data_IF_412239797540
#
_entry.id   IF_412239797540
#
_cell.length_a   1.000
_cell.length_b   1.000
_cell.length_c   1.000
_cell.angle_alpha   90.00
_cell.angle_beta   90.00
_cell.angle_gamma   90.00
#
_symmetry.space_group_name_H-M   'P 1'
#
loop_
_entity.id
_entity.type
_entity.pdbx_description
1 polymer ?
#
# COMPACT_ATOMS: atom_id res chain seq x y z
N UNK A 1 9.38 -64.43 39.57
CA UNK A 1 9.88 -63.12 39.08
C UNK A 1 8.21 -62.60 37.95
N UNK A 2 7.90 -61.74 38.46
CA UNK A 2 7.13 -61.63 38.05
C UNK A 2 7.38 -60.33 37.16
N UNK A 3 6.71 -60.36 35.40
CA UNK A 3 7.52 -59.14 34.50
C UNK A 3 6.22 -58.06 34.84
N UNK A 4 6.07 -56.97 35.28
CA UNK A 4 5.37 -56.15 34.70
C UNK A 4 5.71 -55.18 33.68
N UNK A 5 4.24 -55.34 32.67
CA UNK A 5 4.44 -54.66 31.56
C UNK A 5 4.04 -53.06 31.62
N UNK A 6 4.89 -52.27 32.03
CA UNK A 6 4.51 -50.83 31.74
C UNK A 6 3.66 -50.18 30.48
N UNK A 7 2.54 -49.67 29.86
CA UNK A 7 2.04 -49.01 29.11
C UNK A 7 2.89 -48.15 28.44
N UNK A 8 3.63 -47.52 27.47
CA UNK A 8 3.79 -46.60 26.42
C UNK A 8 2.45 -45.56 26.03
N UNK A 9 2.52 -44.48 26.99
CA UNK A 9 1.54 -43.61 26.20
C UNK A 9 2.08 -42.68 25.35
N UNK A 10 1.38 -42.57 24.37
CA UNK A 10 1.75 -41.84 22.85
C UNK A 10 1.18 -40.73 23.18
N UNK A 11 2.10 -39.82 23.40
CA UNK A 11 1.70 -38.24 23.62
C UNK A 11 1.59 -37.76 22.44
N UNK A 12 0.09 -37.37 21.56
CA UNK A 12 0.15 -36.69 20.41
C UNK A 12 0.26 -35.28 20.86
N UNK A 13 1.20 -34.81 20.64
CA UNK A 13 1.28 -33.02 20.90
C UNK A 13 0.60 -32.85 20.02
N UNK A 14 -0.08 -31.45 20.43
CA UNK A 14 -1.12 -31.01 18.91
C UNK A 14 -0.07 -29.65 19.09
N UNK A 15 0.73 -29.42 17.79
CA UNK A 15 1.34 -28.70 17.32
C UNK A 15 0.45 -27.10 16.80
N UNK A 16 0.36 -26.52 17.43
CA UNK A 16 -0.45 -25.11 17.16
C UNK A 16 0.38 -24.40 16.47
N UNK A 17 -0.38 -24.37 15.34
CA UNK A 17 0.30 -23.30 13.95
C UNK A 17 -0.22 -21.94 14.26
N UNK A 18 0.77 -21.42 14.46
CA UNK A 18 0.76 -20.33 14.98
C UNK A 18 0.75 -19.53 13.67
N UNK A 19 -0.61 -18.76 13.34
CA UNK A 19 -0.41 -18.04 12.30
C UNK A 19 0.65 -17.01 11.77
N UNK A 20 1.48 -16.68 10.89
CA UNK A 20 2.60 -15.58 10.86
C UNK A 20 2.11 -14.37 10.67
N UNK A 21 1.57 -13.46 11.68
CA UNK A 21 2.18 -12.09 11.55
C UNK A 21 3.11 -11.45 10.97
N UNK A 22 2.43 -10.69 10.23
CA UNK A 22 2.97 -9.99 9.02
C UNK A 22 2.86 -8.64 9.85
N UNK A 23 4.30 -8.30 10.13
CA UNK A 23 4.58 -6.61 10.42
C UNK A 23 3.97 -5.81 9.72
N UNK A 24 3.45 -4.74 10.31
CA UNK A 24 3.20 -3.55 9.30
C UNK A 24 4.18 -2.77 9.74
N UNK A 25 4.83 -2.13 8.90
CA UNK A 25 5.94 -0.56 9.54
C UNK A 25 5.69 0.55 8.43
N UNK A 26 5.66 1.67 8.96
CA UNK A 26 5.38 2.92 8.39
C UNK A 26 6.87 3.34 8.26
N UNK A 27 7.26 4.15 7.58
CA UNK A 27 8.31 5.00 7.35
C UNK A 27 7.88 6.55 6.51
N UNK A 28 8.65 7.44 6.76
CA UNK A 28 8.57 8.86 6.66
C UNK A 28 9.68 9.29 5.91
N UNK A 29 9.62 9.70 4.60
CA UNK A 29 11.01 10.13 3.77
C UNK A 29 11.39 11.49 4.13
N UNK A 30 12.80 11.68 4.37
CA UNK A 30 13.03 13.19 4.98
C UNK A 30 12.07 14.52 3.22
N UNK A 31 12.12 15.50 4.57
CA UNK A 31 11.74 16.75 3.41
C UNK A 31 12.39 17.17 1.92
N UNK A 32 11.53 16.96 0.97
CA UNK A 32 12.15 17.48 -0.17
C UNK A 32 12.34 16.07 -1.21
N UNK A 33 12.12 14.63 -0.63
CA UNK A 33 12.82 13.33 -1.40
C UNK A 33 11.73 12.98 -2.16
N UNK A 34 11.47 13.21 -3.33
CA UNK A 34 10.83 13.17 -4.48
C UNK A 34 10.64 11.69 -4.72
N UNK A 35 11.36 10.77 -4.85
CA UNK A 35 11.76 9.34 -5.24
C UNK A 35 12.07 8.54 -3.78
N UNK A 36 11.23 7.38 -3.45
CA UNK A 36 11.63 6.85 -2.46
C UNK A 36 13.19 6.58 -2.54
N UNK A 37 13.53 6.50 -1.12
CA UNK A 37 15.16 5.87 -0.58
C UNK A 37 15.41 4.52 -0.52
N UNK A 38 13.85 3.87 -0.72
CA UNK A 38 13.86 1.95 -0.32
C UNK A 38 14.36 1.34 -0.98
N UNK A 39 14.74 0.47 -1.37
CA UNK A 39 14.66 -0.85 -2.60
C UNK A 39 13.79 -1.24 -2.40
N UNK A 40 13.67 -2.14 -3.57
CA UNK A 40 12.36 -2.87 -4.25
C UNK A 40 13.13 -3.65 -5.30
N UNK A 41 12.89 -4.90 -5.20
CA UNK A 41 13.20 -6.08 -6.30
C UNK A 41 12.23 -5.52 -7.51
N UNK A 42 11.15 -5.27 -7.45
CA UNK A 42 10.55 -4.74 -8.14
C UNK A 42 9.50 -3.03 -8.07
N UNK A 43 8.97 -2.08 -9.04
CA UNK A 43 8.70 -1.12 -8.40
C UNK A 43 7.66 -0.45 -9.50
N UNK A 44 6.22 0.19 -9.54
CA UNK A 44 5.83 0.91 -10.36
C UNK A 44 5.28 2.47 -9.55
N UNK A 45 5.09 3.67 -10.45
CA UNK A 45 4.86 4.88 -10.08
C UNK A 45 4.05 5.48 -10.95
N UNK A 46 2.67 5.66 -10.59
CA UNK A 46 1.96 6.22 -11.38
C UNK A 46 1.94 8.38 -10.99
N UNK A 47 2.46 8.60 -12.03
CA UNK A 47 2.80 10.34 -12.04
C UNK A 47 1.28 11.00 -12.31
N UNK A 48 0.28 10.64 -12.87
CA UNK A 48 -0.49 10.89 -13.23
C UNK A 48 -0.51 12.06 -14.82
N UNK A 49 0.65 11.67 -14.64
CA UNK A 49 1.01 13.13 -16.17
C UNK A 49 -0.03 12.25 -16.98
N UNK A 50 -0.04 11.11 -17.91
CA UNK A 50 -0.54 10.42 -18.76
C UNK A 50 -2.53 10.44 -18.46
N UNK A 51 -2.60 10.68 -17.51
CA UNK A 51 -4.16 10.69 -16.95
C UNK A 51 -5.51 11.46 -18.22
N UNK A 52 -6.10 11.64 -18.17
CA UNK A 52 -7.05 12.51 -18.62
C UNK A 52 -7.94 12.88 -17.83
N UNK A 53 -8.85 13.79 -17.74
CA UNK A 53 -10.12 14.09 -16.57
C UNK A 53 -11.00 13.19 -16.38
N UNK A 54 -10.72 11.62 -16.58
CA UNK A 54 -11.82 10.71 -16.32
C UNK A 54 -11.56 10.15 -15.02
N UNK A 55 -13.20 10.39 -14.81
CA UNK A 55 -13.03 10.21 -13.33
C UNK A 55 -12.67 8.26 -12.25
N UNK A 56 -13.34 7.76 -13.65
CA UNK A 56 -12.46 6.28 -13.64
C UNK A 56 -10.98 5.75 -14.23
N UNK A 57 -10.00 5.32 -13.85
CA UNK A 57 -8.81 4.77 -14.86
C UNK A 57 -8.24 3.51 -14.32
N UNK A 58 -7.76 2.94 -15.62
CA UNK A 58 -6.48 2.14 -15.06
C UNK A 58 -5.15 2.52 -15.24
N UNK A 59 -4.06 1.80 -14.01
CA UNK A 59 -2.92 2.45 -14.15
C UNK A 59 -2.15 1.22 -13.94
N UNK A 60 -0.99 1.14 -15.08
CA UNK A 60 -0.13 0.39 -14.85
C UNK A 60 1.12 0.75 -14.39
N UNK A 61 0.91 1.44 -13.66
CA UNK A 61 2.25 2.26 -12.98
C UNK A 61 3.73 2.47 -13.43
N UNK A 62 3.42 3.15 -15.02
CA UNK A 62 4.66 3.93 -15.40
C UNK A 62 5.26 2.55 -16.01
N UNK A 63 4.13 1.38 -16.55
CA UNK A 63 4.81 0.38 -17.46
C UNK A 63 5.38 -1.04 -16.32
N UNK A 64 4.91 -0.95 -14.97
CA UNK A 64 5.42 -1.97 -14.30
C UNK A 64 4.13 -3.19 -14.39
N UNK A 65 4.73 -4.52 -13.92
CA UNK A 65 3.89 -5.64 -13.86
C UNK A 65 2.66 -5.48 -12.90
N UNK A 66 2.40 -4.42 -12.42
CA UNK A 66 1.09 -3.70 -11.38
C UNK A 66 0.41 -3.35 -12.26
N UNK A 67 -1.29 -3.31 -11.82
CA UNK A 67 -1.92 -2.82 -11.90
C UNK A 67 -2.80 -2.17 -11.12
N UNK A 68 -3.40 -1.09 -11.86
CA UNK A 68 -3.89 -0.35 -10.57
C UNK A 68 -5.56 0.35 -10.63
N UNK A 69 -6.54 0.15 -10.30
CA UNK A 69 -7.81 0.66 -10.84
C UNK A 69 -8.75 1.76 -9.80
N UNK A 70 -8.35 3.22 -10.45
CA UNK A 70 -8.76 4.05 -9.67
C UNK A 70 -10.35 4.15 -9.93
N UNK A 71 -10.98 4.87 -9.19
CA UNK A 71 -12.64 4.90 -9.22
C UNK A 71 -12.37 6.55 -8.37
N UNK A 72 -13.59 7.54 -9.08
CA UNK A 72 -13.67 8.38 -8.39
C UNK A 72 -12.85 9.72 -8.23
N UNK A 73 -11.39 9.54 -8.85
CA UNK A 73 -10.32 9.88 -8.36
C UNK A 73 -9.94 11.11 -9.85
N UNK A 74 -10.16 12.33 -9.46
CA UNK A 74 -10.04 13.13 -10.31
C UNK A 74 -8.39 13.71 -10.67
N UNK A 75 -7.55 14.36 -12.21
CA UNK A 75 -6.65 14.68 -12.11
C UNK A 75 -6.51 16.07 -12.06
N UNK A 76 -5.45 16.53 -11.51
CA UNK A 76 -5.01 17.99 -11.12
C UNK A 76 -3.86 18.39 -11.62
N UNK A 77 -3.83 19.47 -12.35
CA UNK A 77 -2.43 20.03 -12.41
C UNK A 77 -1.85 20.42 -11.18
N UNK A 78 -0.18 20.47 -11.17
CA UNK A 78 0.40 20.94 -9.81
C UNK A 78 -0.17 22.06 -9.42
N UNK A 79 -0.15 22.63 -8.47
CA UNK A 79 -0.37 23.92 -7.90
C UNK A 79 -0.10 24.21 -6.46
N UNK A 80 -0.26 25.13 -5.47
CA UNK A 80 0.10 25.42 -4.59
C UNK A 80 -0.27 24.24 -3.20
N UNK A 81 -1.02 22.98 -3.60
CA UNK A 81 -1.75 22.23 -2.97
C UNK A 81 -1.04 20.85 -3.36
N UNK A 82 -0.07 21.07 -4.16
CA UNK A 82 0.12 19.60 -4.69
C UNK A 82 0.71 19.44 -6.56
N UNK A 83 1.94 18.25 -6.65
CA UNK A 83 2.21 17.87 -7.94
C UNK A 83 4.07 17.80 -6.91
N UNK A 84 4.51 16.61 -7.85
CA UNK A 84 5.81 16.10 -7.16
C UNK A 84 6.92 17.17 -7.67
N UNK A 85 7.43 17.59 -6.90
CA UNK A 85 8.53 18.70 -7.58
C UNK A 85 7.90 20.16 -8.32
N UNK A 86 6.80 20.52 -8.41
CA UNK A 86 5.94 21.56 -8.24
C UNK A 86 5.38 21.19 -10.12
N UNK A 87 5.11 20.39 -10.73
CA UNK A 87 5.20 20.05 -12.12
C UNK A 87 4.47 19.13 -12.14
N UNK A 88 3.26 18.41 -13.20
CA UNK A 88 3.36 17.54 -13.79
C UNK A 88 1.63 17.25 -12.70
N UNK A 89 1.00 16.27 -12.65
CA UNK A 89 -0.11 16.02 -12.07
C UNK A 89 0.16 15.49 -10.98
N UNK A 90 -1.44 15.43 -10.40
CA UNK A 90 -1.58 15.01 -9.46
C UNK A 90 -2.90 14.28 -9.01
N UNK A 91 -3.32 13.38 -7.91
CA UNK A 91 -4.50 12.92 -8.04
C UNK A 91 -5.14 13.45 -7.10
N UNK A 92 -6.38 13.96 -6.82
CA UNK A 92 -7.59 14.26 -6.37
C UNK A 92 -8.23 13.32 -6.04
N UNK A 93 -9.08 13.23 -4.83
CA UNK A 93 -10.81 12.85 -5.26
C UNK A 93 -11.68 14.28 -5.74
N UNK A 94 -12.68 12.81 -6.75
CA UNK A 94 -13.50 14.08 -7.60
C UNK A 94 -14.76 14.25 -7.05
N UNK A 95 -15.27 13.77 -5.58
CA UNK A 95 -16.26 13.73 -4.91
C UNK A 95 -16.21 13.33 -3.08
N UNK A 96 -15.22 13.39 -2.76
CA UNK A 96 -15.32 13.28 -1.55
C UNK A 96 -13.93 12.12 -0.85
N UNK A 97 -13.84 11.30 -1.74
CA UNK A 97 -13.12 9.77 -2.01
C UNK A 97 -13.08 9.29 -3.15
N UNK A 98 -11.98 9.11 -3.14
CA UNK A 98 -11.44 7.99 -4.15
C UNK A 98 -11.23 6.78 -3.80
N UNK A 99 -10.77 5.69 -4.72
CA UNK A 99 -10.45 4.12 -4.01
C UNK A 99 -9.48 3.87 -5.16
N UNK A 100 -8.49 3.36 -5.07
CA UNK A 100 -7.29 2.27 -5.41
C UNK A 100 -7.16 1.18 -5.24
N UNK A 101 -7.36 0.46 -6.57
CA UNK A 101 -7.63 -1.37 -5.85
C UNK A 101 -6.29 -1.90 -6.82
N UNK A 102 -5.38 -2.34 -5.86
CA UNK A 102 -4.48 -3.12 -7.06
C UNK A 102 -5.34 -4.24 -7.06
N UNK A 103 -4.26 -4.73 -8.35
CA UNK A 103 -4.73 -6.33 -8.38
C UNK A 103 -4.03 -7.71 -8.27
N UNK A 104 -2.94 -7.19 -7.24
CA UNK A 104 -1.56 -8.24 -7.17
C UNK A 104 -1.43 -8.15 -5.69
N UNK A 105 -0.96 -9.17 -5.13
CA UNK A 105 -0.34 -8.82 -3.96
C UNK A 105 1.06 -7.96 -3.68
N UNK A 106 0.81 -6.69 -3.12
CA UNK A 106 1.80 -5.56 -3.01
C UNK A 106 2.61 -6.01 -1.48
N UNK A 107 4.12 -5.95 -1.20
CA UNK A 107 4.15 -6.01 -0.02
C UNK A 107 5.05 -4.33 0.08
N UNK A 108 4.72 -3.34 -0.38
CA UNK A 108 4.89 -2.10 -0.22
C UNK A 108 3.64 -1.13 -1.15
N UNK A 109 3.57 0.17 -0.38
CA UNK A 109 2.39 0.77 -0.82
C UNK A 109 3.14 2.57 -0.29
N UNK A 110 3.20 3.02 -1.01
CA UNK A 110 3.86 4.54 -1.09
C UNK A 110 2.86 5.74 -1.63
N UNK A 111 2.88 6.60 -0.90
CA UNK A 111 2.10 7.86 -1.69
C UNK A 111 3.28 8.89 -1.37
N UNK A 112 3.29 10.37 -2.01
CA UNK A 112 3.95 11.36 -2.18
C UNK A 112 2.72 11.84 -1.66
N UNK A 113 2.72 12.58 -0.95
CA UNK A 113 1.66 13.37 -0.05
C UNK A 113 1.88 15.13 0.23
N UNK A 114 1.20 15.57 -0.52
CA UNK A 114 1.55 17.25 -0.64
C UNK A 114 0.99 18.28 0.35
N UNK A 115 1.36 19.47 1.01
CA UNK A 115 0.32 20.57 1.76
C UNK A 115 0.30 19.75 3.30
N UNK A 116 0.83 18.95 3.74
CA UNK A 116 0.48 18.06 5.21
C UNK A 116 0.83 19.60 5.88
N UNK A 117 -0.19 19.08 7.25
CA UNK A 117 -0.19 20.26 8.03
C UNK A 117 -0.66 19.29 10.08
N UNK A 118 -0.27 19.94 10.84
CA UNK A 118 -0.80 19.37 12.07
C UNK A 118 -1.92 18.88 12.28
N UNK A 119 -3.20 18.98 10.91
CA UNK A 119 -4.60 18.83 11.26
C UNK A 119 -4.61 17.36 10.13
N UNK A 120 -3.97 17.11 9.59
CA UNK A 120 -3.67 15.98 8.74
C UNK A 120 -4.05 14.49 9.23
N UNK A 121 -4.74 13.37 9.48
CA UNK A 121 -4.59 11.99 9.57
C UNK A 121 -4.68 11.23 8.38
N UNK A 122 -3.91 10.17 8.60
CA UNK A 122 -3.63 8.65 7.97
C UNK A 122 -3.87 8.25 9.05
N UNK A 123 -5.00 6.95 8.42
CA UNK A 123 -5.55 5.99 9.21
C UNK A 123 -5.31 4.61 8.54
N UNK A 124 -4.79 3.38 9.02
CA UNK A 124 -4.38 2.28 8.45
C UNK A 124 -5.19 1.28 9.06
N UNK A 125 -6.08 0.65 8.47
CA UNK A 125 -7.05 -0.72 8.71
C UNK A 125 -6.61 -1.90 8.14
N UNK A 126 -7.16 -3.00 8.74
CA UNK A 126 -7.17 -4.70 8.34
C UNK A 126 -8.03 -5.06 8.25
N UNK A 127 -8.76 -5.32 7.34
CA UNK A 127 -10.34 -6.21 7.57
C UNK A 127 -11.38 -4.84 6.71
N UNK A 128 -12.10 -4.58 7.59
CA UNK A 128 -13.08 -3.73 7.58
C UNK A 128 -12.69 -2.71 7.83
N UNK A 129 -13.43 -0.98 7.23
CA UNK A 129 -13.11 -0.02 7.38
C UNK A 129 -14.42 0.78 8.41
#
# INVERSE_FOLDING_TARGET
MTTLLLPVGLVLGAVTMQAAQAGFNVTVEAPGVLNSTASFSSSGVETFDSQGTSASFTSIFGGSGITGTFNNAAISPANEYGGAGGFGNYVVDANGTFTMTVDSAITYFGLWISALNSTNDLDFYSGAT
#
